data_IF_564016603646
#
_entry.id   IF_564016603646
#
_cell.length_a   1.000
_cell.length_b   1.000
_cell.length_c   1.000
_cell.angle_alpha   90.00
_cell.angle_beta   90.00
_cell.angle_gamma   90.00
#
_symmetry.space_group_name_H-M   'P 1'
#
loop_
_entity.id
_entity.type
_entity.pdbx_description
1 polymer ?
#
# COMPACT_ATOMS: atom_id res chain seq x y z
N UNK A 1 12.33 -2.76 -17.65
CA UNK A 1 13.12 -3.54 -16.52
C UNK A 1 13.14 -1.60 -15.65
N UNK A 2 13.25 -0.59 -16.30
CA UNK A 2 13.08 0.84 -15.17
C UNK A 2 11.94 0.67 -14.77
N UNK A 3 10.70 0.23 -15.31
CA UNK A 3 9.76 0.05 -14.45
C UNK A 3 9.82 -0.69 -13.29
N UNK A 4 10.15 -1.38 -13.23
CA UNK A 4 10.09 -2.37 -12.30
C UNK A 4 11.06 -1.94 -10.92
N UNK A 5 12.20 -1.58 -11.38
CA UNK A 5 12.89 -0.53 -10.83
C UNK A 5 12.18 0.03 -10.17
N UNK A 6 11.84 1.16 -10.87
CA UNK A 6 10.92 2.41 -10.31
C UNK A 6 9.91 2.24 -9.22
N UNK A 7 8.80 1.07 -9.85
CA UNK A 7 7.73 0.65 -8.98
C UNK A 7 7.94 0.24 -8.05
N UNK A 8 8.97 -0.86 -8.00
CA UNK A 8 9.24 -1.81 -7.15
C UNK A 8 9.71 -1.34 -5.91
N UNK A 9 10.75 -0.27 -6.08
CA UNK A 9 11.55 0.85 -5.57
C UNK A 9 10.52 1.28 -4.60
N UNK A 10 9.51 2.29 -5.43
CA UNK A 10 8.78 3.22 -4.55
C UNK A 10 7.82 2.32 -3.42
N UNK A 11 7.49 1.20 -3.60
CA UNK A 11 6.83 0.41 -3.25
C UNK A 11 7.38 0.04 -1.80
N UNK A 12 8.61 -0.68 -1.74
CA UNK A 12 9.33 -1.24 -1.01
C UNK A 12 9.51 0.16 0.20
N UNK A 13 9.96 1.63 -0.37
CA UNK A 13 10.30 2.44 0.20
C UNK A 13 8.66 2.74 1.46
N UNK A 14 7.43 2.43 0.86
CA UNK A 14 6.39 2.79 1.75
C UNK A 14 6.22 2.08 3.17
N UNK A 15 6.51 1.19 3.33
CA UNK A 15 7.08 0.61 4.50
C UNK A 15 7.64 1.13 5.37
N UNK A 16 8.99 1.60 4.83
CA UNK A 16 9.80 2.19 5.93
C UNK A 16 9.00 3.96 6.25
N UNK A 17 8.95 4.41 5.12
CA UNK A 17 8.01 5.76 5.06
C UNK A 17 6.80 5.67 6.18
N UNK A 18 5.79 4.86 6.04
CA UNK A 18 4.66 4.55 7.09
C UNK A 18 5.44 4.63 8.16
N UNK A 19 6.14 3.73 9.12
CA UNK A 19 7.05 3.28 10.28
C UNK A 19 7.26 4.71 10.75
N UNK A 20 8.10 5.51 9.71
CA UNK A 20 8.69 6.78 10.39
C UNK A 20 7.42 7.60 11.04
N UNK A 21 6.68 7.68 9.82
CA UNK A 21 5.20 8.65 10.09
C UNK A 21 4.50 8.19 11.21
N UNK A 22 4.29 6.81 11.83
CA UNK A 22 3.96 6.00 13.20
C UNK A 22 4.62 6.83 14.62
N UNK A 23 6.46 6.71 14.04
CA UNK A 23 7.10 6.93 14.87
C UNK A 23 7.19 8.69 15.44
N UNK A 24 6.95 9.61 14.53
CA UNK A 24 6.82 10.85 14.72
C UNK A 24 5.39 11.54 15.17
N UNK A 25 4.53 10.18 15.30
CA UNK A 25 2.89 10.60 15.80
C UNK A 25 2.75 10.19 17.53
N UNK A 26 3.55 8.75 17.59
CA UNK A 26 3.28 8.30 18.74
C UNK A 26 4.55 7.56 19.54
N UNK A 27 4.44 7.72 21.08
CA UNK A 27 5.67 7.34 21.75
C UNK A 27 5.10 5.99 22.67
N UNK A 28 6.20 5.32 22.92
CA UNK A 28 5.99 4.38 23.93
C UNK A 28 5.00 3.40 23.84
N UNK A 29 4.53 2.93 24.84
CA UNK A 29 3.49 1.27 24.04
C UNK A 29 2.22 1.96 23.09
N UNK A 30 1.97 3.41 23.05
CA UNK A 30 0.96 3.56 21.90
C UNK A 30 1.87 3.38 20.35
N UNK A 31 3.13 3.43 20.50
CA UNK A 31 3.62 3.16 19.20
C UNK A 31 3.93 1.76 18.87
N UNK A 32 4.16 0.87 19.77
CA UNK A 32 4.31 -0.86 20.27
C UNK A 32 2.94 -1.20 19.63
N UNK A 33 1.62 -0.59 20.53
CA UNK A 33 0.46 -1.37 19.83
C UNK A 33 -0.21 -1.09 18.15
N UNK A 34 0.35 0.50 17.63
CA UNK A 34 -0.25 0.85 16.39
C UNK A 34 1.37 0.55 15.51
N UNK A 35 2.07 0.16 16.01
CA UNK A 35 3.25 -0.99 14.86
C UNK A 35 2.75 -2.39 15.08
N UNK A 36 2.45 -3.20 15.63
CA UNK A 36 1.63 -4.37 15.49
C UNK A 36 0.77 -4.04 14.37
N UNK A 37 -0.47 -3.36 14.72
CA UNK A 37 -1.11 -3.38 13.68
C UNK A 37 -1.16 -2.64 12.88
N UNK A 38 -0.02 -2.04 12.36
CA UNK A 38 0.45 -1.79 10.55
C UNK A 38 1.01 -3.11 10.24
N UNK A 39 2.11 -3.67 10.37
CA UNK A 39 2.72 -5.00 10.32
C UNK A 39 1.46 -6.25 10.56
N UNK A 40 0.13 -5.93 10.91
CA UNK A 40 -0.62 -7.58 11.06
C UNK A 40 -1.18 -6.84 9.44
N UNK A 41 -1.52 -5.63 9.28
CA UNK A 41 -2.05 -5.07 7.81
C UNK A 41 -1.60 -5.39 6.54
N UNK A 42 -0.31 -5.05 6.90
CA UNK A 42 1.20 -5.45 5.74
C UNK A 42 1.25 -6.73 5.39
N UNK A 43 1.23 -7.52 6.58
CA UNK A 43 1.50 -9.16 5.87
C UNK A 43 -0.20 -9.80 5.40
N UNK A 44 -0.73 -9.35 5.50
CA UNK A 44 -2.68 -9.51 5.27
C UNK A 44 -2.55 -9.43 3.91
N UNK A 45 -2.04 -7.58 3.43
CA UNK A 45 -1.91 -7.93 2.40
C UNK A 45 -0.76 -8.22 1.53
N UNK A 46 0.41 -9.06 1.79
CA UNK A 46 1.32 -9.38 1.09
C UNK A 46 0.76 -11.12 0.48
N UNK A 47 -0.54 -11.73 1.74
CA UNK A 47 -0.22 -12.79 1.88
C UNK A 47 -1.88 -12.94 0.96
N UNK A 48 -2.91 -12.19 0.74
CA UNK A 48 -3.77 -11.96 -0.16
C UNK A 48 -3.45 -11.83 -1.62
N UNK A 49 -2.28 -10.71 -1.91
CA UNK A 49 -2.14 -9.37 -2.87
C UNK A 49 -2.04 -10.50 -4.07
N UNK A 50 -0.87 -11.46 -3.77
CA UNK A 50 -0.44 -12.16 -5.04
C UNK A 50 -1.15 -13.22 -5.46
N UNK A 51 -2.05 -13.99 -4.73
CA UNK A 51 -3.11 -14.54 -5.18
C UNK A 51 -4.31 -13.87 -5.72
N UNK A 52 -4.81 -12.78 -5.21
CA UNK A 52 -5.83 -12.06 -6.08
C UNK A 52 -5.14 -11.54 -7.20
N UNK A 53 -4.05 -11.02 -7.17
CA UNK A 53 -3.64 -10.40 -8.66
C UNK A 53 -3.13 -11.91 -9.66
N UNK A 54 -3.00 -13.06 -9.22
CA UNK A 54 -2.38 -14.11 -10.13
C UNK A 54 -3.42 -14.62 -10.79
N UNK A 55 -4.81 -14.58 -9.93
CA UNK A 55 -6.39 -14.83 -10.36
C UNK A 55 -7.02 -14.35 -10.78
N UNK A 56 -6.27 -12.64 -10.69
CA UNK A 56 -7.55 -11.54 -11.94
C UNK A 56 -6.55 -11.88 -13.26
N UNK A 57 -5.18 -12.03 -13.65
CA UNK A 57 -4.22 -12.35 -14.46
C UNK A 57 -4.65 -13.21 -15.47
N UNK A 58 -5.27 -14.40 -14.70
CA UNK A 58 -5.39 -16.14 -15.09
C UNK A 58 -7.29 -15.65 -15.95
N UNK A 59 -7.95 -14.78 -15.15
CA UNK A 59 -9.46 -14.68 -15.72
C UNK A 59 -9.46 -13.54 -17.00
N UNK A 60 -9.17 -12.19 -16.77
CA UNK A 60 -9.37 -11.15 -17.36
C UNK A 60 -7.83 -10.51 -18.17
N UNK A 61 -6.60 -11.13 -18.10
CA UNK A 61 -5.46 -11.00 -18.61
C UNK A 61 -4.34 -9.88 -17.98
N UNK A 62 -3.60 -10.24 -18.15
CA UNK A 62 -3.00 -9.21 -17.51
C UNK A 62 -2.74 -7.69 -17.23
N UNK A 63 -2.86 -6.95 -18.79
CA UNK A 63 -3.33 -5.30 -18.70
C UNK A 63 -4.55 -5.14 -18.07
N UNK A 64 -5.72 -5.83 -17.99
CA UNK A 64 -7.11 -5.55 -17.32
C UNK A 64 -6.77 -5.98 -15.76
N UNK A 65 -6.09 -6.84 -15.47
CA UNK A 65 -5.31 -6.99 -14.43
C UNK A 65 -4.46 -5.97 -13.45
N UNK A 66 -3.97 -5.71 -13.72
CA UNK A 66 -2.70 -4.90 -13.75
C UNK A 66 -3.61 -2.85 -13.54
N UNK A 67 -4.26 -2.42 -15.07
CA UNK A 67 -5.72 -1.87 -14.33
C UNK A 67 -6.21 -1.10 -13.57
N UNK A 68 -6.59 -2.46 -13.30
CA UNK A 68 -7.61 -2.35 -11.80
C UNK A 68 -6.57 -1.87 -10.50
N UNK A 69 -5.73 -2.91 -10.37
CA UNK A 69 -5.44 -3.06 -9.40
C UNK A 69 -4.36 -1.48 -9.25
N UNK A 70 -3.79 -1.15 -9.93
CA UNK A 70 -2.89 0.33 -10.08
C UNK A 70 -4.27 1.69 -10.47
N UNK A 71 -5.31 1.62 -11.14
CA UNK A 71 -6.16 2.19 -10.40
C UNK A 71 -6.92 2.35 -9.72
N UNK A 72 -7.10 1.33 -8.89
CA UNK A 72 -7.97 1.16 -7.42
C UNK A 72 -6.79 1.83 -6.78
N UNK A 73 -5.52 1.54 -6.92
CA UNK A 73 -4.61 2.34 -5.45
C UNK A 73 -4.66 3.68 -6.16
N UNK A 74 -4.40 4.34 -7.25
CA UNK A 74 -4.46 5.84 -7.27
C UNK A 74 -5.65 6.79 -6.83
N UNK A 75 -6.72 5.57 -7.01
CA UNK A 75 -8.47 5.91 -6.66
C UNK A 75 -7.97 6.45 -4.96
N UNK A 76 -7.76 5.22 -4.19
CA UNK A 76 -7.56 5.31 -2.86
C UNK A 76 -6.46 6.37 -2.19
N UNK A 77 -5.50 6.97 -3.14
CA UNK A 77 -4.65 8.22 -2.52
C UNK A 77 -4.72 8.77 -3.11
N UNK A 78 -5.72 9.17 -3.99
CA UNK A 78 -6.17 10.38 -4.54
C UNK A 78 -7.12 11.00 -3.46
N UNK A 79 -8.62 9.66 -2.89
CA UNK A 79 -9.28 10.06 -2.33
C UNK A 79 -9.06 10.46 -0.91
N UNK A 80 -7.53 9.89 -0.05
CA UNK A 80 -6.99 10.11 0.65
C UNK A 80 -6.28 11.80 0.70
N UNK A 81 -5.98 11.99 -0.44
CA UNK A 81 -5.29 13.39 -0.47
C UNK A 81 -6.34 14.37 -0.58
N UNK A 82 -7.46 14.34 -1.01
CA UNK A 82 -8.68 15.37 -1.34
C UNK A 82 -9.29 15.28 0.38
N UNK A 83 -9.16 14.54 1.17
CA UNK A 83 -9.71 14.49 2.50
C UNK A 83 -9.08 15.09 3.05
N UNK A 84 -7.71 15.11 3.02
CA UNK A 84 -6.50 15.67 4.01
C UNK A 84 -6.53 17.33 3.52
N UNK A 85 -6.54 17.49 1.77
CA UNK A 85 -6.64 18.78 1.80
C UNK A 85 -7.89 19.95 1.94
N UNK A 86 -9.24 18.58 2.06
CA UNK A 86 -10.33 19.29 2.88
C UNK A 86 -10.74 19.60 4.09
N UNK A 87 -10.04 18.52 4.97
CA UNK A 87 -9.56 18.82 6.32
C UNK A 87 -8.26 19.51 7.18
N UNK A 88 -8.01 20.47 6.33
CA UNK A 88 -6.77 21.48 6.30
C UNK A 88 -7.38 23.10 6.12
#
# INVERSE_FOLDING_TARGET
>A
MFDLFILGGVISGLYTIGLAHLGARLTGQKLAAANSAFIFCYGIGMLIGPTFIGKSMDIFGFSIAMTVFLGLYVTLVFVQLMRKLISS
#
